data_IF_612864216683
#
_entry.id   IF_612864216683
#
_cell.length_a   1.000
_cell.length_b   1.000
_cell.length_c   1.000
_cell.angle_alpha   90.00
_cell.angle_beta   90.00
_cell.angle_gamma   90.00
#
_symmetry.space_group_name_H-M   'P 1'
#
loop_
_entity.id
_entity.type
_entity.pdbx_description
1 polymer ?
#
# COMPACT_ATOMS: atom_id res chain seq x y z
N UNK A 1 -13.78 -17.82 5.22
CA UNK A 1 -13.56 -18.69 6.73
C UNK A 1 -12.34 -19.59 6.86
N UNK A 2 -11.23 -19.13 7.95
CA UNK A 2 -10.18 -19.59 8.36
C UNK A 2 -10.15 -20.96 8.99
N UNK A 3 -8.92 -21.36 9.15
CA UNK A 3 -8.57 -22.86 9.95
C UNK A 3 -9.43 -22.12 11.47
N UNK A 4 -8.45 -21.58 11.95
CA UNK A 4 -8.88 -20.95 13.13
C UNK A 4 -10.43 -20.80 13.75
N UNK A 5 -11.65 -20.37 12.82
CA UNK A 5 -12.75 -20.26 12.58
C UNK A 5 -13.33 -21.88 13.18
N UNK A 6 -12.93 -22.56 11.99
CA UNK A 6 -12.92 -24.14 11.81
C UNK A 6 -12.83 -24.90 13.13
N UNK A 7 -11.58 -24.30 13.77
CA UNK A 7 -10.96 -25.31 15.38
C UNK A 7 -11.80 -24.95 16.14
N UNK A 8 -12.36 -23.52 16.34
CA UNK A 8 -13.09 -23.02 17.14
C UNK A 8 -14.38 -24.01 17.03
N UNK A 9 -14.99 -24.24 15.97
CA UNK A 9 -16.85 -24.64 16.15
C UNK A 9 -16.28 -25.72 16.54
N UNK A 10 -15.30 -27.00 15.85
CA UNK A 10 -15.30 -28.37 16.23
C UNK A 10 -15.06 -28.21 18.05
N UNK A 11 -13.64 -27.22 18.46
CA UNK A 11 -14.19 -27.17 20.03
C UNK A 11 -14.79 -27.23 20.89
N UNK A 12 -16.29 -26.20 20.10
CA UNK A 12 -17.68 -26.16 20.42
C UNK A 12 -18.54 -27.67 20.80
N UNK A 13 -18.24 -28.25 19.58
CA UNK A 13 -18.66 -29.57 19.09
C UNK A 13 -18.65 -30.92 20.45
N UNK A 14 -17.46 -30.64 20.63
CA UNK A 14 -16.91 -31.92 21.58
C UNK A 14 -17.84 -31.81 23.02
N UNK A 15 -18.13 -30.97 23.89
CA UNK A 15 -19.04 -30.55 24.89
C UNK A 15 -20.30 -30.88 24.77
N UNK A 16 -20.81 -30.95 22.98
CA UNK A 16 -22.13 -31.46 22.89
C UNK A 16 -21.91 -32.67 22.47
N UNK A 17 -20.87 -33.20 22.12
CA UNK A 17 -20.93 -34.39 21.87
C UNK A 17 -20.83 -35.44 22.81
N UNK A 18 -19.98 -35.10 24.41
CA UNK A 18 -20.39 -35.80 25.59
C UNK A 18 -21.98 -35.84 25.99
N UNK A 19 -22.34 -34.56 26.00
CA UNK A 19 -23.82 -34.44 26.41
C UNK A 19 -24.57 -34.61 25.79
N UNK A 20 -24.60 -35.20 24.60
CA UNK A 20 -25.49 -36.20 23.88
C UNK A 20 -25.14 -37.83 23.91
N UNK A 21 -24.12 -38.20 24.97
CA UNK A 21 -23.77 -39.74 25.44
C UNK A 21 -22.77 -40.04 24.14
N UNK A 22 -22.26 -39.06 23.78
CA UNK A 22 -20.87 -39.93 22.88
C UNK A 22 -19.88 -40.31 23.71
N UNK A 23 -19.34 -41.35 23.07
CA UNK A 23 -18.44 -42.41 24.22
C UNK A 23 -17.17 -41.48 24.51
N UNK A 24 -15.90 -41.32 25.42
CA UNK A 24 -14.71 -40.76 25.73
C UNK A 24 -13.53 -40.79 24.85
N UNK A 25 -13.92 -41.78 23.82
CA UNK A 25 -12.84 -42.08 22.67
C UNK A 25 -13.22 -40.99 21.84
N UNK A 26 -14.35 -41.03 20.94
CA UNK A 26 -15.04 -40.03 20.44
C UNK A 26 -14.48 -38.14 20.67
N UNK A 27 -14.65 -38.09 21.85
CA UNK A 27 -14.29 -36.82 22.24
C UNK A 27 -12.83 -36.45 22.57
N UNK A 28 -12.26 -37.56 22.80
CA UNK A 28 -10.59 -37.21 22.94
C UNK A 28 -9.96 -37.35 21.23
N UNK A 29 -10.72 -37.85 20.36
CA UNK A 29 -10.42 -37.70 19.14
C UNK A 29 -10.26 -36.47 18.56
N UNK A 30 -11.99 -35.83 18.73
CA UNK A 30 -12.25 -34.46 18.55
C UNK A 30 -11.36 -33.83 18.94
N UNK A 31 -10.96 -33.60 20.36
CA UNK A 31 -9.74 -33.32 21.09
C UNK A 31 -8.18 -32.40 20.06
N UNK A 32 -7.70 -34.17 19.85
CA UNK A 32 -7.14 -34.50 18.93
C UNK A 32 -6.87 -33.57 17.51
N UNK A 33 -8.26 -34.13 16.89
CA UNK A 33 -7.70 -33.49 15.56
C UNK A 33 -7.92 -31.70 15.81
N UNK A 34 -8.96 -30.88 16.59
CA UNK A 34 -8.31 -29.67 17.01
C UNK A 34 -7.36 -29.13 17.23
N UNK A 35 -6.39 -29.85 18.21
CA UNK A 35 -4.71 -29.71 18.05
C UNK A 35 -4.10 -29.66 16.81
N UNK A 36 -4.14 -30.61 16.32
CA UNK A 36 -3.79 -31.05 14.94
C UNK A 36 -3.80 -29.77 14.03
N UNK A 37 -5.20 -28.81 13.85
CA UNK A 37 -5.08 -27.95 13.20
C UNK A 37 -4.32 -26.50 13.35
N UNK A 38 -3.62 -26.14 14.54
CA UNK A 38 -3.41 -25.50 15.30
C UNK A 38 -2.07 -25.08 14.36
N UNK A 39 -1.28 -25.66 13.60
CA UNK A 39 -0.33 -25.13 12.90
C UNK A 39 -1.07 -24.21 11.57
N UNK A 40 -2.10 -24.49 10.96
CA UNK A 40 -2.71 -24.16 10.14
C UNK A 40 -3.75 -22.78 10.53
N UNK A 41 -4.12 -22.48 11.91
CA UNK A 41 -4.67 -21.37 12.44
C UNK A 41 -5.05 -20.02 11.09
N UNK A 42 -4.10 -19.63 10.67
CA UNK A 42 -3.51 -18.87 9.42
C UNK A 42 -4.20 -18.90 8.56
N UNK A 43 -4.20 -19.88 7.71
CA UNK A 43 -4.81 -20.43 6.54
C UNK A 43 -5.68 -19.95 6.02
N UNK A 44 -6.39 -19.96 5.08
CA UNK A 44 -8.05 -19.86 4.59
C UNK A 44 -8.02 -21.62 4.60
N UNK A 45 -9.49 -21.66 4.90
CA UNK A 45 -10.11 -23.81 4.15
C UNK A 45 -9.16 -23.84 3.12
N UNK A 46 -9.85 -22.55 1.65
CA UNK A 46 -9.19 -22.97 0.75
C UNK A 46 -7.57 -23.61 0.84
N UNK A 47 -6.81 -23.16 1.27
CA UNK A 47 -5.52 -23.14 1.52
C UNK A 47 -5.05 -25.00 2.22
N UNK A 48 -6.19 -24.44 3.20
CA UNK A 48 -5.85 -25.88 3.65
C UNK A 48 -6.07 -27.05 2.91
N UNK A 49 -7.74 -26.83 2.24
CA UNK A 49 -7.97 -28.63 1.71
C UNK A 49 -6.82 -28.45 0.28
N UNK A 50 -6.41 -27.19 -0.02
CA UNK A 50 -5.41 -27.48 -1.26
C UNK A 50 -4.27 -28.32 -0.70
N UNK A 51 -3.84 -27.68 0.98
CA UNK A 51 -3.03 -28.53 1.72
C UNK A 51 -3.19 -30.18 1.92
N UNK A 52 -4.12 -30.33 2.00
CA UNK A 52 -4.55 -31.78 2.25
C UNK A 52 -4.54 -32.94 0.94
N UNK A 53 -5.00 -31.57 -0.03
CA UNK A 53 -4.91 -32.76 -1.18
C UNK A 53 -3.19 -32.58 -1.89
N UNK A 54 -2.14 -32.24 -1.68
CA UNK A 54 -1.34 -31.60 -2.17
C UNK A 54 -0.69 -33.02 -0.97
N UNK A 55 -0.92 -33.04 0.25
CA UNK A 55 -0.31 -34.32 1.13
C UNK A 55 -0.75 -35.74 0.49
N UNK A 56 -2.22 -36.02 0.28
CA UNK A 56 -2.62 -37.34 -0.05
C UNK A 56 -1.89 -37.39 -1.04
N UNK A 57 -1.40 -37.02 -2.18
CA UNK A 57 -0.58 -37.39 -3.29
C UNK A 57 0.34 -37.77 -2.66
N UNK A 58 1.10 -36.83 -2.40
CA UNK A 58 2.21 -37.37 -1.93
C UNK A 58 2.52 -38.56 -0.95
N UNK A 59 1.53 -38.51 -0.36
CA UNK A 59 1.61 -39.95 0.37
C UNK A 59 1.35 -41.15 -0.48
N UNK A 60 0.80 -40.92 -1.48
CA UNK A 60 0.43 -42.28 -2.71
C UNK A 60 1.04 -42.38 -3.60
N UNK A 61 2.27 -41.56 -3.83
CA UNK A 61 2.54 -41.49 -5.25
C UNK A 61 4.32 -40.61 -5.08
N UNK A 62 4.51 -40.64 -3.71
CA UNK A 62 6.16 -40.00 -3.47
C UNK A 62 6.37 -38.76 -3.75
N UNK A 63 5.72 -38.00 -4.89
CA UNK A 63 6.25 -36.45 -5.53
C UNK A 63 5.18 -35.78 -5.12
N UNK A 64 5.97 -34.62 -4.71
CA UNK A 64 5.19 -32.98 -4.30
C UNK A 64 5.17 -32.51 -6.46
N UNK A 65 4.19 -32.17 -6.22
CA UNK A 65 3.53 -31.81 -7.54
C UNK A 65 4.70 -30.26 -7.78
N UNK A 66 5.16 -30.21 -8.78
CA UNK A 66 5.98 -28.80 -8.91
C UNK A 66 5.50 -27.89 -9.10
N UNK A 67 5.01 -26.43 -7.79
CA UNK A 67 4.66 -25.72 -8.16
C UNK A 67 4.32 -25.12 -9.66
N UNK A 68 3.42 -24.79 -9.54
CA UNK A 68 3.60 -24.23 -10.96
C UNK A 68 3.77 -23.04 -11.12
N UNK A 69 4.70 -22.85 -11.95
CA UNK A 69 5.94 -21.46 -12.38
C UNK A 69 4.98 -20.49 -12.18
N UNK A 70 4.76 -19.27 -11.55
CA UNK A 70 3.68 -18.56 -11.60
C UNK A 70 3.27 -17.61 -12.90
N UNK A 71 2.29 -18.15 -13.55
CA UNK A 71 1.93 -17.82 -15.01
C UNK A 71 1.77 -16.52 -14.92
N UNK A 72 2.54 -14.93 -15.13
CA UNK A 72 2.13 -13.69 -14.70
C UNK A 72 0.80 -13.15 -15.18
N UNK A 73 -0.39 -12.97 -13.91
CA UNK A 73 -1.80 -12.54 -14.61
C UNK A 73 -1.78 -11.46 -15.48
N UNK A 74 -2.08 -11.65 -16.84
CA UNK A 74 -2.30 -10.41 -17.64
C UNK A 74 -2.48 -9.41 -16.32
N UNK A 75 -2.09 -8.43 -16.26
CA UNK A 75 -2.22 -7.28 -15.49
C UNK A 75 -3.33 -6.41 -16.39
N UNK A 76 -4.61 -6.11 -15.78
CA UNK A 76 -5.68 -4.87 -15.97
C UNK A 76 -5.06 -4.27 -16.54
N UNK A 77 -5.12 -3.15 -17.40
CA UNK A 77 -4.10 -1.87 -17.68
C UNK A 77 -4.74 -1.31 -16.45
N UNK A 78 -3.14 -0.52 -15.74
CA UNK A 78 -3.61 0.64 -14.57
C UNK A 78 -3.66 1.53 -15.28
N UNK A 79 -4.77 2.55 -14.95
CA UNK A 79 -4.84 3.47 -15.63
C UNK A 79 -3.50 4.50 -15.72
N UNK A 80 -3.42 5.19 -16.00
CA UNK A 80 -2.68 6.03 -17.06
C UNK A 80 -1.60 6.34 -15.27
N UNK A 81 -0.41 6.23 -15.20
CA UNK A 81 0.80 6.80 -14.24
C UNK A 81 1.00 8.04 -14.58
N UNK A 82 0.52 9.03 -13.63
CA UNK A 82 1.10 10.04 -13.81
C UNK A 82 2.55 10.35 -14.73
N UNK A 83 2.76 10.66 -15.46
CA UNK A 83 4.44 10.22 -16.37
C UNK A 83 5.24 11.51 -15.34
N UNK A 84 6.23 11.41 -16.01
CA UNK A 84 7.42 12.11 -15.40
C UNK A 84 7.53 13.58 -15.65
N UNK A 85 7.09 13.64 -17.38
CA UNK A 85 6.97 14.57 -17.76
C UNK A 85 5.56 15.50 -17.61
N UNK A 86 4.29 14.56 -17.60
CA UNK A 86 3.01 15.19 -16.86
C UNK A 86 3.29 16.24 -15.55
N UNK A 87 4.18 15.13 -14.90
CA UNK A 87 4.59 15.67 -13.28
C UNK A 87 5.20 16.88 -13.10
N UNK A 88 6.20 17.00 -14.03
CA UNK A 88 7.18 18.25 -13.98
C UNK A 88 6.48 19.87 -14.75
N UNK A 89 5.59 19.30 -15.68
CA UNK A 89 4.17 20.19 -16.63
C UNK A 89 3.46 20.72 -15.46
N UNK A 90 3.26 19.78 -14.13
CA UNK A 90 2.26 20.05 -13.16
C UNK A 90 2.79 21.28 -12.30
N UNK A 91 4.14 20.59 -12.05
CA UNK A 91 4.69 21.61 -11.05
C UNK A 91 5.41 23.23 -11.71
N UNK A 92 5.45 22.87 -12.52
CA UNK A 92 5.73 24.20 -13.62
C UNK A 92 4.69 25.44 -13.57
N UNK A 93 3.70 24.52 -14.18
CA UNK A 93 2.46 25.23 -14.10
C UNK A 93 1.79 25.71 -12.95
N UNK A 94 2.24 25.27 -11.70
CA UNK A 94 2.00 25.74 -10.38
C UNK A 94 2.95 26.88 -9.50
N UNK A 95 4.04 26.01 -9.98
CA UNK A 95 5.72 27.64 -9.55
C UNK A 95 5.06 28.71 -10.58
N UNK A 96 4.59 28.58 -11.68
CA UNK A 96 4.31 29.93 -12.36
C UNK A 96 3.01 30.84 -11.78
N UNK A 97 1.45 29.69 -11.50
CA UNK A 97 0.36 30.61 -10.52
C UNK A 97 0.92 30.76 -9.05
N UNK A 98 2.27 30.92 -8.61
CA UNK A 98 2.74 31.11 -7.03
C UNK A 98 2.31 32.40 -6.69
N UNK A 99 2.54 33.37 -7.99
CA UNK A 99 2.50 34.45 -7.92
C UNK A 99 1.02 35.16 -7.93
N UNK A 100 0.22 34.13 -7.97
CA UNK A 100 -1.51 34.78 -7.92
C UNK A 100 -2.09 35.15 -7.40
N UNK A 101 -2.26 36.02 -6.94
CA UNK A 101 -2.77 36.06 -5.03
C UNK A 101 -4.15 35.30 -4.79
N UNK A 102 -4.68 34.64 -5.57
CA UNK A 102 -5.61 33.65 -5.25
C UNK A 102 -5.53 32.55 -5.06
N UNK A 103 -3.92 32.44 -5.20
CA UNK A 103 -3.90 30.74 -5.22
C UNK A 103 -2.89 30.78 -3.39
N UNK A 104 -4.38 29.65 -2.85
CA UNK A 104 -3.94 29.40 -1.40
C UNK A 104 -2.58 28.86 -0.25
N UNK A 105 -1.94 28.80 0.36
CA UNK A 105 -1.40 27.89 0.73
C UNK A 105 -1.56 26.50 0.51
N UNK A 106 -2.58 26.19 1.31
CA UNK A 106 -3.40 24.73 1.21
C UNK A 106 -3.63 24.04 -0.45
N UNK A 107 -3.99 24.86 -1.03
CA UNK A 107 -4.31 24.59 -2.34
C UNK A 107 -2.53 24.09 -2.97
N UNK A 108 -1.32 24.98 -2.90
CA UNK A 108 -0.44 24.24 -3.05
C UNK A 108 -0.36 22.92 -2.48
N UNK A 109 -0.18 22.57 -1.04
CA UNK A 109 0.16 21.46 -1.14
C UNK A 109 -1.15 20.35 -1.28
N UNK A 110 -2.18 20.66 -1.58
CA UNK A 110 -3.12 19.62 -2.57
C UNK A 110 -2.41 19.22 -3.84
N UNK A 111 -2.31 20.04 -4.56
CA UNK A 111 -1.79 19.99 -5.77
C UNK A 111 -0.09 19.13 -6.09
N UNK A 112 0.83 19.49 -4.69
CA UNK A 112 1.95 18.60 -4.81
C UNK A 112 1.50 17.70 -4.23
N UNK A 113 0.41 17.20 -3.67
CA UNK A 113 0.21 15.99 -3.20
C UNK A 113 0.07 14.79 -4.43
N UNK A 114 -0.48 15.33 -5.19
CA UNK A 114 -0.64 14.40 -6.25
C UNK A 114 0.09 13.92 -6.95
N UNK A 115 1.08 14.65 -6.78
CA UNK A 115 2.73 13.97 -6.83
C UNK A 115 3.44 12.79 -6.46
N UNK A 116 2.39 12.10 -5.49
CA UNK A 116 2.74 11.07 -3.87
C UNK A 116 2.38 9.90 -5.07
N UNK A 117 2.22 9.73 -5.97
CA UNK A 117 2.11 8.49 -6.67
C UNK A 117 3.39 8.06 -7.52
N UNK A 118 4.43 9.15 -7.67
CA UNK A 118 5.35 9.02 -8.30
C UNK A 118 6.58 7.72 -7.38
N UNK A 119 7.47 7.56 -7.43
CA UNK A 119 8.55 6.52 -7.26
C UNK A 119 9.33 7.95 -6.70
N UNK A 120 10.53 7.27 -5.99
CA UNK A 120 11.97 8.20 -5.42
C UNK A 120 12.37 8.61 -7.00
N UNK A 121 12.48 7.41 -7.48
CA UNK A 121 13.46 7.95 -9.15
C UNK A 121 12.81 8.75 -9.75
N UNK A 122 11.42 8.78 -10.30
CA UNK A 122 11.06 9.33 -10.85
C UNK A 122 10.34 11.00 -10.53
N UNK A 123 10.44 11.29 -8.93
CA UNK A 123 10.62 12.31 -8.17
C UNK A 123 12.03 13.05 -8.50
N UNK A 124 12.97 12.62 -8.34
CA UNK A 124 14.39 13.39 -8.51
C UNK A 124 14.58 13.05 -9.96
N UNK A 125 13.70 12.86 -11.29
CA UNK A 125 13.91 12.86 -12.17
C UNK A 125 13.00 14.03 -12.62
N UNK A 126 11.36 14.65 -11.96
CA UNK A 126 10.88 15.68 -12.33
C UNK A 126 11.40 17.06 -11.47
N UNK A 127 12.64 16.80 -10.83
CA UNK A 127 13.52 17.99 -9.78
C UNK A 127 14.50 18.07 -11.09
N UNK A 128 15.06 17.30 -11.54
CA UNK A 128 15.91 17.44 -12.56
C UNK A 128 15.12 18.51 -13.89
N UNK A 129 13.91 17.70 -14.29
CA UNK A 129 13.52 18.40 -15.41
C UNK A 129 13.57 19.91 -15.24
N UNK A 130 12.88 20.09 -13.92
CA UNK A 130 12.43 21.55 -13.89
C UNK A 130 13.52 22.63 -13.12
N UNK A 131 14.62 21.95 -13.37
CA UNK A 131 15.68 22.65 -12.71
C UNK A 131 15.74 22.73 -10.65
N UNK A 132 15.15 21.69 -10.21
CA UNK A 132 15.09 21.98 -8.66
C UNK A 132 16.03 21.39 -7.78
N UNK A 133 17.07 22.05 -7.27
CA UNK A 133 17.61 21.27 -6.46
C UNK A 133 16.99 20.28 -5.23
N UNK A 134 17.08 19.02 -5.26
CA UNK A 134 16.68 18.04 -4.18
C UNK A 134 17.51 17.35 -3.42
N UNK A 135 17.59 16.95 -2.07
CA UNK A 135 18.52 16.52 -1.52
C UNK A 135 19.28 15.29 -2.04
N UNK A 136 19.99 15.29 -2.70
CA UNK A 136 20.84 14.01 -3.52
C UNK A 136 20.76 12.78 -2.79
N UNK A 137 20.67 12.48 -1.32
CA UNK A 137 20.99 11.57 -0.30
C UNK A 137 19.35 11.38 0.07
N UNK A 138 18.58 12.26 -0.06
CA UNK A 138 16.42 11.98 0.30
C UNK A 138 16.28 10.12 -0.22
N UNK A 139 16.46 9.47 0.74
CA UNK A 139 15.58 8.30 0.85
C UNK A 139 13.88 8.10 0.97
N UNK A 140 13.63 9.29 1.17
CA UNK A 140 11.78 9.28 1.51
C UNK A 140 11.61 10.25 1.15
N UNK A 141 10.47 9.80 -0.03
CA UNK A 141 9.75 10.61 -0.81
C UNK A 141 9.10 12.31 -0.46
N UNK A 142 8.32 11.86 0.64
CA UNK A 142 8.29 13.06 1.72
C UNK A 142 8.82 14.32 1.93
N UNK A 143 10.06 13.60 1.87
CA UNK A 143 11.22 14.26 1.81
C UNK A 143 11.42 15.50 0.96
N UNK A 144 11.27 15.07 -0.73
CA UNK A 144 11.57 15.73 -2.09
C UNK A 144 9.87 16.24 -2.50
N UNK A 145 9.13 15.73 -2.05
CA UNK A 145 8.28 16.98 -1.62
C UNK A 145 7.31 17.89 -0.88
N UNK A 146 8.43 17.75 0.06
CA UNK A 146 8.60 18.96 0.98
C UNK A 146 9.09 20.31 0.58
N UNK A 147 10.54 19.36 -0.25
CA UNK A 147 11.29 20.71 -0.90
C UNK A 147 10.36 20.90 -2.10
N UNK A 148 9.48 20.57 -3.00
CA UNK A 148 8.84 20.80 -4.35
C UNK A 148 7.86 21.90 -3.27
N UNK A 149 6.93 21.53 -2.44
CA UNK A 149 6.38 22.53 -1.17
C UNK A 149 7.10 23.80 -0.79
N UNK A 150 8.16 23.70 -0.47
CA UNK A 150 8.53 24.97 0.02
C UNK A 150 9.47 25.74 -0.93
N UNK A 151 9.48 25.28 -2.28
CA UNK A 151 9.86 25.97 -3.43
C UNK A 151 8.88 27.40 -4.10
N UNK A 152 8.05 26.66 -4.05
CA UNK A 152 6.71 26.89 -4.49
C UNK A 152 5.96 28.29 -3.60
N UNK A 153 6.02 27.80 -2.21
CA UNK A 153 5.75 28.73 -1.01
C UNK A 153 6.35 29.99 -0.87
N UNK A 154 7.79 29.55 -0.89
CA UNK A 154 9.25 30.26 -0.52
C UNK A 154 8.71 31.91 -2.16
N UNK A 155 8.46 31.35 -3.53
CA UNK A 155 7.99 31.91 -4.65
C UNK A 155 7.14 33.21 -4.47
N UNK A 156 5.86 31.91 -3.73
CA UNK A 156 4.51 33.18 -3.21
C UNK A 156 5.01 34.20 -2.11
N UNK A 157 5.36 33.65 -1.18
CA UNK A 157 5.70 34.63 0.14
C UNK A 157 6.45 35.23 -0.18
N UNK A 158 7.94 35.10 -1.45
CA UNK A 158 8.35 36.74 -2.20
C UNK A 158 8.05 37.34 -2.91
N UNK A 159 6.97 36.68 -3.80
CA UNK A 159 6.24 37.93 -4.21
C UNK A 159 4.66 38.65 -3.33
N UNK A 160 4.33 38.27 -2.40
CA UNK A 160 3.41 39.10 -1.63
C UNK A 160 4.54 39.90 -1.43
N UNK A 161 6.16 39.56 -0.59
CA UNK A 161 6.71 40.79 -0.10
C UNK A 161 6.69 41.83 -0.74
N UNK A 162 7.21 41.89 -2.00
CA UNK A 162 7.53 42.86 -2.76
C UNK A 162 6.47 43.76 -3.20
N UNK A 163 4.87 43.00 -3.11
CA UNK A 163 3.62 43.79 -3.58
C UNK A 163 3.25 44.93 -2.15
N UNK A 164 3.51 44.39 -0.79
CA UNK A 164 3.69 44.97 0.21
C UNK A 164 4.37 46.32 0.01
N UNK A 165 5.95 45.99 0.05
CA UNK A 165 6.59 47.07 -0.30
C UNK A 165 6.60 48.13 -1.92
N UNK A 166 5.47 47.56 -2.66
CA UNK A 166 5.75 48.39 -3.89
C UNK A 166 4.25 49.69 -3.12
N UNK A 167 3.68 49.36 -2.54
CA UNK A 167 2.53 49.98 -1.95
C UNK A 167 2.72 51.27 -0.61
N UNK A 168 3.58 51.16 -0.26
CA UNK A 168 3.88 52.02 0.72
C UNK A 168 4.87 53.31 0.18
N UNK A 169 4.77 53.35 -1.03
CA UNK A 169 6.59 54.72 -2.03
C UNK A 169 5.17 55.30 -2.49
N UNK A 170 3.74 55.23 -2.39
CA UNK A 170 2.56 56.26 -3.28
C UNK A 170 1.82 56.80 -2.75
N UNK A 171 1.91 57.60 -1.81
CA UNK A 171 1.66 57.78 -0.61
C UNK A 171 1.88 59.89 -0.68
#
# INVERSE_FOLDING_TARGET
MKVAELQQFLSQIVPFARAAGAGDKVAVELDRAVLCLAPFKDKSLAEFNDFLRLADEYVRTGRLPEKPARVARPRTPKAPKLTVAEAAQKFQALYARATDPTLEYPAIDAEIDTLSGLTIAELKEVAAAVDTTVPSKSRKKDEILAEFKRKIKERKGSYERTQFRAGDISS
#
